data_IF_137984333339
#
_entry.id   IF_137984333339
#
_cell.length_a   1.000
_cell.length_b   1.000
_cell.length_c   1.000
_cell.angle_alpha   90.00
_cell.angle_beta   90.00
_cell.angle_gamma   90.00
#
_symmetry.space_group_name_H-M   'P 1'
#
loop_
_entity.id
_entity.type
_entity.pdbx_description
1 polymer ?
#
# COMPACT_ATOMS: atom_id res chain seq x y z
N UNK A 1 -9.19 43.35 2.28
CA UNK A 1 -10.41 42.04 2.90
C UNK A 1 -10.54 41.59 4.02
N UNK A 2 -11.83 41.68 5.02
CA UNK A 2 -11.82 42.04 6.14
C UNK A 2 -11.40 40.69 7.28
N UNK A 3 -11.42 39.51 6.51
CA UNK A 3 -11.20 38.30 7.00
C UNK A 3 -9.58 37.87 6.85
N UNK A 4 -8.83 38.24 5.81
CA UNK A 4 -7.29 38.33 6.34
C UNK A 4 -7.03 39.33 7.65
N UNK A 5 -7.27 40.35 8.03
CA UNK A 5 -7.34 41.10 8.87
C UNK A 5 -7.28 40.46 9.92
N UNK A 6 -8.48 39.65 10.40
CA UNK A 6 -8.94 38.72 11.65
C UNK A 6 -7.80 37.89 11.84
N UNK A 7 -7.77 37.05 10.78
CA UNK A 7 -6.65 35.99 11.12
C UNK A 7 -4.99 36.01 11.05
N UNK A 8 -5.06 37.55 10.68
CA UNK A 8 -3.40 38.35 11.04
C UNK A 8 -3.81 38.51 12.72
N UNK A 9 -4.17 39.54 12.78
CA UNK A 9 -4.41 39.27 14.19
C UNK A 9 -4.75 38.60 15.36
N UNK A 10 -5.37 37.43 15.17
CA UNK A 10 -5.43 36.34 15.98
C UNK A 10 -3.79 35.89 16.15
N UNK A 11 -2.99 35.75 14.87
CA UNK A 11 -1.86 35.13 14.87
C UNK A 11 -0.57 35.98 15.42
N UNK A 12 -0.96 37.13 15.43
CA UNK A 12 -0.02 38.32 16.07
C UNK A 12 -0.22 38.43 17.35
N UNK A 13 -1.09 38.26 18.07
CA UNK A 13 -1.73 38.04 19.53
C UNK A 13 -1.13 36.61 19.84
N UNK A 14 -1.36 35.53 19.48
CA UNK A 14 -1.09 34.59 19.63
C UNK A 14 0.88 34.56 19.56
N UNK A 15 0.96 35.32 18.81
CA UNK A 15 2.61 35.27 18.80
C UNK A 15 3.44 36.03 19.82
N UNK A 16 2.81 37.41 20.13
CA UNK A 16 2.83 37.97 21.31
C UNK A 16 3.21 37.43 22.55
N UNK A 17 1.81 36.49 22.63
CA UNK A 17 1.59 35.55 23.84
C UNK A 17 3.09 34.82 24.10
N UNK A 18 2.98 34.41 23.08
CA UNK A 18 4.18 32.66 23.06
C UNK A 18 5.58 33.43 22.83
N UNK A 19 5.22 34.93 22.74
CA UNK A 19 7.31 35.18 22.97
C UNK A 19 7.83 34.71 21.70
N UNK A 20 8.86 35.23 21.69
CA UNK A 20 10.09 34.63 20.84
C UNK A 20 11.19 33.98 21.03
N UNK A 21 11.11 33.60 22.08
CA UNK A 21 12.52 33.01 23.36
C UNK A 21 11.90 31.77 24.08
N UNK A 22 11.12 30.81 23.44
CA UNK A 22 10.42 29.10 23.27
C UNK A 22 11.60 28.55 23.60
N UNK A 23 11.80 28.10 24.88
CA UNK A 23 12.96 27.29 24.72
C UNK A 23 12.91 25.54 24.29
N UNK A 24 13.45 25.11 23.21
CA UNK A 24 12.96 23.69 23.19
C UNK A 24 12.15 23.18 24.41
N UNK A 25 10.91 22.53 23.91
CA UNK A 25 9.82 21.86 24.73
C UNK A 25 10.25 20.63 25.21
N UNK A 26 10.54 20.27 26.64
CA UNK A 26 10.80 18.88 26.86
C UNK A 26 10.26 17.92 26.72
N UNK A 27 9.08 17.70 25.63
CA UNK A 27 8.48 17.20 24.79
C UNK A 27 9.13 16.41 23.14
N UNK A 28 10.58 17.21 22.93
CA UNK A 28 11.44 17.23 22.30
C UNK A 28 12.49 16.15 22.81
N UNK A 29 12.46 15.48 23.96
CA UNK A 29 13.59 14.77 24.05
C UNK A 29 13.50 13.18 23.62
N UNK A 30 12.12 12.98 22.71
CA UNK A 30 12.12 11.94 21.99
C UNK A 30 12.56 11.48 21.25
N UNK A 31 13.68 11.00 20.73
CA UNK A 31 15.09 10.55 19.80
C UNK A 31 14.07 9.79 18.52
N UNK A 32 13.16 9.98 18.67
CA UNK A 32 11.90 9.06 17.76
C UNK A 32 11.55 10.04 17.18
N UNK A 33 11.75 9.39 15.44
CA UNK A 33 11.13 9.99 14.31
C UNK A 33 9.32 10.92 14.73
N UNK A 34 8.63 11.47 14.59
CA UNK A 34 7.83 12.37 14.83
C UNK A 34 6.81 11.08 14.05
N UNK A 35 7.15 10.75 13.09
CA UNK A 35 6.34 9.31 12.48
C UNK A 35 6.19 8.17 13.37
N UNK A 36 7.15 7.94 14.15
CA UNK A 36 6.93 6.79 15.08
C UNK A 36 6.00 7.35 15.97
N UNK A 37 7.03 8.41 16.70
CA UNK A 37 5.40 8.98 18.09
C UNK A 37 4.12 9.01 17.76
N UNK A 38 3.56 9.27 16.12
CA UNK A 38 2.24 8.95 16.14
C UNK A 38 1.80 8.01 16.28
N UNK A 39 2.55 6.86 15.62
CA UNK A 39 2.43 5.74 15.72
C UNK A 39 1.95 5.13 17.21
N UNK A 40 3.31 5.54 17.74
CA UNK A 40 3.18 4.50 19.21
C UNK A 40 1.99 5.43 20.27
N UNK A 41 1.57 7.01 20.20
CA UNK A 41 0.46 7.49 20.81
C UNK A 41 -1.23 7.34 20.12
N UNK A 42 -0.72 6.71 18.81
CA UNK A 42 -2.09 6.34 18.28
C UNK A 42 -3.60 6.40 19.21
N UNK A 43 -3.23 5.87 19.92
CA UNK A 43 -4.58 5.51 20.98
C UNK A 43 -4.73 6.75 21.64
N UNK A 44 -4.04 7.28 22.20
CA UNK A 44 -4.58 8.79 23.03
C UNK A 44 -4.55 10.02 21.57
N UNK A 45 -4.43 9.94 20.43
CA UNK A 45 -4.53 10.62 19.74
C UNK A 45 -5.72 10.46 19.35
N UNK A 46 -6.48 8.93 18.85
CA UNK A 46 -7.97 8.83 18.11
C UNK A 46 -8.75 9.22 19.90
N UNK A 47 -8.50 8.89 21.46
CA UNK A 47 -9.08 9.37 22.22
C UNK A 47 -9.40 10.56 22.06
N UNK A 48 -8.36 11.68 22.24
CA UNK A 48 -8.29 13.02 22.24
C UNK A 48 -9.53 13.75 21.16
N UNK A 49 -9.14 12.67 20.00
CA UNK A 49 -10.33 12.53 18.13
C UNK A 49 -11.53 12.96 18.96
N UNK A 50 -11.87 11.77 19.20
CA UNK A 50 -13.26 11.42 19.62
C UNK A 50 -13.92 11.83 20.63
N UNK A 51 -13.16 12.29 22.16
CA UNK A 51 -13.38 13.18 23.20
C UNK A 51 -13.74 14.62 22.31
N UNK A 52 -12.74 15.20 21.31
CA UNK A 52 -13.10 16.65 20.97
C UNK A 52 -14.61 16.70 20.28
N UNK A 53 -15.20 15.55 20.10
CA UNK A 53 -16.42 15.57 19.48
C UNK A 53 -16.22 15.91 17.69
N UNK A 54 -15.48 15.49 17.39
CA UNK A 54 -15.00 16.28 16.04
C UNK A 54 -15.34 14.98 14.77
N UNK A 55 -15.93 15.27 13.96
CA UNK A 55 -15.95 14.28 12.68
C UNK A 55 -15.20 14.14 11.48
N UNK A 56 -14.42 15.18 11.40
CA UNK A 56 -13.31 15.51 10.24
C UNK A 56 -12.18 16.50 10.69
N UNK A 57 -11.09 15.99 9.95
CA UNK A 57 -9.73 16.76 10.66
C UNK A 57 -9.70 18.08 10.13
N UNK A 58 -10.79 19.11 9.39
CA UNK A 58 -10.80 20.05 9.06
C UNK A 58 -10.74 21.33 10.24
N UNK A 59 -10.68 20.91 11.35
CA UNK A 59 -10.84 21.84 12.49
C UNK A 59 -9.85 21.93 13.82
N UNK A 60 -8.90 21.39 12.95
CA UNK A 60 -7.48 21.50 13.90
C UNK A 60 -6.42 22.65 13.74
N UNK A 61 -6.56 23.73 12.45
CA UNK A 61 -6.02 24.78 11.78
C UNK A 61 -4.80 24.24 11.64
N UNK A 62 -4.37 22.95 11.41
CA UNK A 62 -2.45 22.44 10.83
C UNK A 62 -2.50 22.67 9.61
N UNK A 63 -1.42 23.06 9.15
CA UNK A 63 -1.21 23.21 7.44
C UNK A 63 -1.57 21.76 6.91
N UNK A 64 -2.52 22.48 5.49
CA UNK A 64 -3.18 21.54 4.61
C UNK A 64 -1.98 21.68 3.84
N UNK A 65 -1.44 20.49 4.05
CA UNK A 65 -0.54 19.71 2.79
C UNK A 65 -1.56 19.55 1.69
N UNK A 66 -1.29 20.42 0.80
CA UNK A 66 -2.20 20.46 -0.75
C UNK A 66 -2.64 18.91 -0.95
N UNK A 67 -3.69 18.67 -0.03
CA UNK A 67 -4.12 17.39 -0.80
C UNK A 67 -5.36 18.07 -1.88
N UNK A 68 -4.77 17.35 -2.79
CA UNK A 68 -6.31 17.55 -4.19
C UNK A 68 -7.37 18.02 -3.22
N UNK A 69 -7.85 18.33 -4.28
CA UNK A 69 -9.25 19.04 -4.09
C UNK A 69 -10.25 17.62 -4.73
N UNK A 70 -10.61 17.28 -4.05
CA UNK A 70 -11.89 15.95 -3.78
C UNK A 70 -12.97 16.01 -3.25
N UNK A 71 -13.81 17.25 -2.87
CA UNK A 71 -15.33 17.39 -2.25
C UNK A 71 -15.28 18.34 -2.62
N UNK A 72 -15.74 19.24 -3.72
CA UNK A 72 -16.22 19.80 -4.15
C UNK A 72 -18.22 19.25 -4.59
N UNK A 73 -19.24 19.49 -3.88
CA UNK A 73 -20.67 19.28 -3.98
C UNK A 73 -20.67 18.71 -6.01
N UNK A 74 -21.25 17.90 -6.14
CA UNK A 74 -21.79 16.95 -7.89
C UNK A 74 -22.09 17.79 -8.72
N UNK A 75 -20.92 19.02 -8.75
CA UNK A 75 -21.62 19.93 -9.98
C UNK A 75 -22.25 19.31 -11.69
N UNK A 76 -23.33 19.68 -11.97
CA UNK A 76 -23.88 18.32 -13.04
C UNK A 76 -23.05 18.19 -14.01
N UNK A 77 -22.31 16.98 -14.16
CA UNK A 77 -21.31 16.17 -15.17
C UNK A 77 -21.59 17.27 -17.21
N UNK A 78 -21.23 18.27 -16.87
CA UNK A 78 -20.74 18.68 -18.12
C UNK A 78 -19.53 17.10 -18.35
N UNK A 79 -20.17 16.28 -19.49
CA UNK A 79 -18.98 16.09 -20.37
C UNK A 79 -17.78 16.97 -20.56
N UNK A 80 -16.81 16.83 -20.15
CA UNK A 80 -16.09 18.35 -20.39
C UNK A 80 -15.45 17.26 -21.92
N UNK A 81 -15.81 18.06 -22.92
CA UNK A 81 -15.02 17.52 -24.19
C UNK A 81 -13.76 18.27 -24.29
N UNK A 82 -13.12 16.50 -24.78
CA UNK A 82 -11.45 17.23 -24.88
C UNK A 82 -11.28 18.53 -25.84
N UNK A 83 -10.72 19.27 -25.16
CA UNK A 83 -10.33 20.84 -25.35
C UNK A 83 -9.88 20.65 -27.02
N UNK A 84 -10.07 21.82 -27.77
CA UNK A 84 -9.30 21.75 -28.97
C UNK A 84 -7.89 22.57 -28.65
N UNK A 85 -7.21 22.03 -29.52
CA UNK A 85 -5.42 22.71 -29.45
C UNK A 85 -5.34 24.32 -29.34
N UNK A 86 -4.94 24.91 -27.90
CA UNK A 86 -5.09 26.19 -28.44
C UNK A 86 -4.07 27.03 -29.24
N UNK A 87 -4.07 28.12 -29.92
CA UNK A 87 -3.59 28.85 -30.93
C UNK A 87 -2.42 28.90 -30.31
N UNK A 88 -1.01 28.64 -30.75
CA UNK A 88 0.53 28.29 -30.21
C UNK A 88 0.63 27.56 -28.91
N UNK A 89 -0.35 26.81 -28.84
CA UNK A 89 0.10 25.61 -28.31
C UNK A 89 0.66 24.07 -28.96
N UNK A 90 1.71 24.01 -28.15
CA UNK A 90 1.90 22.84 -29.10
C UNK A 90 1.66 21.52 -28.62
N UNK A 91 1.83 20.40 -29.68
CA UNK A 91 1.05 19.23 -29.17
C UNK A 91 1.69 18.28 -27.49
N UNK A 92 2.45 18.80 -27.42
CA UNK A 92 2.94 18.08 -25.91
C UNK A 92 2.48 18.93 -25.45
N UNK A 93 1.96 20.10 -25.05
CA UNK A 93 1.55 20.84 -24.10
C UNK A 93 0.39 20.66 -23.98
N UNK A 94 -0.67 20.12 -25.48
CA UNK A 94 -2.13 19.87 -25.89
C UNK A 94 -2.60 18.36 -24.79
N UNK A 95 -1.57 17.52 -24.85
CA UNK A 95 -1.18 15.95 -24.46
C UNK A 95 -1.43 16.23 -23.23
N UNK A 96 -0.90 16.79 -22.18
CA UNK A 96 -0.18 17.16 -21.18
C UNK A 96 -1.67 17.60 -20.25
N UNK A 97 -2.11 18.53 -21.19
CA UNK A 97 -3.51 19.39 -20.38
C UNK A 97 -4.63 18.28 -20.70
N UNK A 98 -4.98 17.43 -21.70
CA UNK A 98 -5.98 16.02 -22.04
C UNK A 98 -5.86 14.96 -20.67
N UNK A 99 -4.26 14.99 -20.50
CA UNK A 99 -3.89 13.69 -19.37
C UNK A 99 -4.53 14.35 -18.45
N UNK A 100 -3.96 15.56 -17.62
CA UNK A 100 -4.47 15.84 -16.66
C UNK A 100 -5.63 15.83 -16.30
N UNK A 101 -6.44 16.42 -17.63
CA UNK A 101 -8.18 16.64 -17.35
C UNK A 101 -8.98 14.89 -17.20
N UNK A 102 -8.46 14.22 -17.97
CA UNK A 102 -8.69 12.68 -18.03
C UNK A 102 -7.94 11.74 -16.80
N UNK A 103 -6.89 12.13 -16.29
CA UNK A 103 -6.28 11.75 -15.05
C UNK A 103 -7.22 11.67 -13.74
N UNK A 104 -7.61 12.48 -13.21
CA UNK A 104 -8.65 11.94 -12.02
C UNK A 104 -9.96 11.29 -12.67
N UNK A 105 -10.45 11.15 -13.42
CA UNK A 105 -11.61 10.14 -13.87
C UNK A 105 -11.06 8.72 -13.92
N UNK A 106 -9.78 8.65 -14.74
CA UNK A 106 -9.43 6.95 -14.61
C UNK A 106 -8.48 6.76 -13.11
N UNK A 107 -7.96 7.49 -12.74
CA UNK A 107 -7.52 7.21 -11.04
C UNK A 107 -8.56 6.60 -10.04
N UNK A 108 -9.64 7.62 -10.57
CA UNK A 108 -10.85 7.24 -10.32
C UNK A 108 -11.68 6.14 -10.49
N UNK A 109 -11.30 5.56 -11.70
CA UNK A 109 -12.31 4.19 -12.18
C UNK A 109 -11.24 2.96 -11.96
N UNK A 110 -10.13 3.33 -11.73
CA UNK A 110 -9.20 1.82 -11.49
C UNK A 110 -9.40 1.91 -9.99
N UNK A 111 -9.38 3.33 -8.93
CA UNK A 111 -9.89 2.59 -7.49
C UNK A 111 -11.21 2.00 -6.76
N UNK A 112 -12.08 2.32 -7.97
CA UNK A 112 -13.36 1.88 -7.99
C UNK A 112 -13.21 0.34 -8.28
N UNK A 113 -12.28 -0.04 -9.81
CA UNK A 113 -12.18 -1.57 -9.86
C UNK A 113 -11.46 -1.86 -8.89
N UNK A 114 -10.70 -1.40 -8.29
CA UNK A 114 -10.11 -2.22 -7.64
C UNK A 114 -10.84 -2.43 -6.30
N UNK A 115 -11.32 -1.52 -5.77
CA UNK A 115 -12.26 -1.88 -4.60
C UNK A 115 -13.10 -3.04 -4.85
N UNK A 116 -13.99 -3.29 -6.37
CA UNK A 116 -14.71 -4.24 -6.42
C UNK A 116 -14.40 -5.32 -6.61
N UNK A 117 -12.95 -5.58 -7.08
CA UNK A 117 -12.27 -6.61 -7.26
C UNK A 117 -11.43 -7.41 -5.84
N UNK A 118 -11.77 -6.58 -4.44
CA UNK A 118 -11.23 -6.37 -3.27
C UNK A 118 -12.45 -7.16 -2.74
N UNK A 119 -13.57 -6.50 -2.85
CA UNK A 119 -15.10 -7.03 -2.14
C UNK A 119 -15.63 -8.50 -3.15
N UNK A 120 -15.09 -8.27 -4.16
CA UNK A 120 -15.12 -9.98 -4.68
C UNK A 120 -14.65 -10.98 -4.28
N UNK A 121 -13.35 -11.11 -4.39
CA UNK A 121 -12.64 -11.63 -2.89
C UNK A 121 -12.41 -12.01 -1.87
N UNK A 122 -12.77 -10.97 -0.87
CA UNK A 122 -12.93 -10.88 0.50
C UNK A 122 -14.67 -12.12 0.23
N UNK A 123 -15.75 -11.97 -0.66
CA UNK A 123 -16.53 -12.30 -0.63
C UNK A 123 -16.83 -14.19 -0.72
N UNK A 124 -15.75 -13.88 -1.69
CA UNK A 124 -15.01 -15.49 -2.23
C UNK A 124 -14.77 -16.19 -0.90
N UNK A 125 -13.51 -15.31 -0.48
CA UNK A 125 -12.92 -16.24 0.86
C UNK A 125 -14.00 -16.63 2.10
N UNK A 126 -14.76 -15.79 2.24
CA UNK A 126 -15.97 -16.17 3.02
C UNK A 126 -16.67 -17.42 3.00
N UNK A 127 -17.31 -17.36 1.37
CA UNK A 127 -17.79 -18.48 0.87
C UNK A 127 -17.43 -19.51 1.30
N UNK A 128 -16.13 -19.70 1.15
CA UNK A 128 -14.95 -20.97 1.19
C UNK A 128 -14.94 -21.00 2.42
N UNK A 129 -15.08 -20.29 3.39
CA UNK A 129 -15.05 -20.72 4.77
C UNK A 129 -16.03 -21.06 5.39
N UNK A 130 -16.95 -20.17 4.98
CA UNK A 130 -18.67 -20.55 5.24
C UNK A 130 -18.73 -22.10 5.03
N UNK A 131 -18.50 -22.70 3.45
CA UNK A 131 -18.80 -24.01 3.30
C UNK A 131 -17.78 -24.91 4.21
N UNK A 132 -16.26 -24.60 4.49
CA UNK A 132 -15.56 -25.35 5.19
C UNK A 132 -15.80 -25.86 6.70
N UNK A 133 -16.61 -24.66 6.95
CA UNK A 133 -17.28 -24.68 8.28
C UNK A 133 -18.69 -25.63 8.55
N UNK A 134 -19.29 -25.31 7.60
CA UNK A 134 -20.60 -26.51 7.43
C UNK A 134 -20.01 -27.62 7.44
N UNK A 135 -19.02 -27.77 6.46
CA UNK A 135 -18.41 -29.31 6.46
C UNK A 135 -18.35 -29.89 7.52
N UNK A 136 -17.21 -29.09 8.38
CA UNK A 136 -16.75 -29.31 9.39
C UNK A 136 -17.85 -29.34 10.88
N UNK A 137 -18.84 -29.51 10.55
CA UNK A 137 -19.80 -29.05 11.71
C UNK A 137 -19.74 -28.66 13.25
N UNK A 138 -18.86 -27.31 12.75
CA UNK A 138 -18.34 -26.38 13.39
C UNK A 138 -19.38 -25.08 13.17
N UNK A 139 -19.49 -25.04 13.84
CA UNK A 139 -20.74 -22.80 14.02
C UNK A 139 -19.62 -22.04 13.64
N UNK A 140 -19.69 -21.25 12.33
CA UNK A 140 -18.88 -20.10 11.71
C UNK A 140 -18.63 -19.23 13.05
N UNK A 141 -17.19 -18.79 13.30
CA UNK A 141 -17.15 -17.80 14.31
C UNK A 141 -17.39 -16.53 13.47
N UNK A 142 -18.25 -15.59 13.91
CA UNK A 142 -18.83 -14.39 12.97
C UNK A 142 -17.75 -13.46 13.16
N UNK A 143 -17.35 -12.46 11.87
CA UNK A 143 -16.54 -11.78 11.91
C UNK A 143 -16.29 -10.64 12.59
N UNK A 144 -17.79 -10.40 13.69
CA UNK A 144 -17.39 -9.50 15.12
C UNK A 144 -16.14 -10.50 16.03
N UNK A 145 -16.45 -11.86 15.87
CA UNK A 145 -15.41 -12.53 17.41
C UNK A 145 -14.63 -12.70 16.87
N UNK A 146 -13.92 -12.74 15.64
CA UNK A 146 -12.10 -12.11 15.20
C UNK A 146 -11.54 -11.27 15.64
N UNK A 147 -12.34 -9.87 16.09
CA UNK A 147 -12.09 -8.96 16.62
C UNK A 147 -12.09 -8.72 18.19
N UNK A 148 -12.50 -9.61 18.52
CA UNK A 148 -12.91 -9.57 20.39
C UNK A 148 -12.37 -11.03 21.34
N UNK A 149 -11.79 -11.95 19.82
CA UNK A 149 -11.13 -13.06 20.13
C UNK A 149 -9.79 -12.23 20.99
N UNK A 150 -9.74 -11.92 21.89
CA UNK A 150 -8.37 -12.33 22.32
C UNK A 150 -7.91 -14.01 22.70
N UNK A 151 -7.55 -14.29 21.51
CA UNK A 151 -6.63 -15.66 21.52
C UNK A 151 -5.72 -15.73 23.00
N UNK A 152 -6.29 -15.81 24.01
CA UNK A 152 -5.42 -16.43 25.48
C UNK A 152 -4.69 -17.41 24.50
N UNK A 153 -3.57 -17.22 23.77
CA UNK A 153 -2.20 -18.43 24.04
C UNK A 153 -2.05 -17.99 25.50
N UNK A 154 -2.65 -19.11 26.10
CA UNK A 154 -2.11 -20.14 27.16
C UNK A 154 -1.00 -21.07 26.17
N UNK A 155 -0.11 -20.32 26.35
CA UNK A 155 1.37 -21.05 25.49
C UNK A 155 1.83 -21.13 26.82
N UNK A 156 2.40 -22.04 27.32
CA UNK A 156 3.26 -22.39 28.77
C UNK A 156 4.54 -21.56 28.79
N UNK A 157 4.50 -20.90 29.49
CA UNK A 157 5.73 -19.94 29.96
C UNK A 157 6.79 -20.81 29.78
N UNK A 158 7.48 -21.18 28.26
CA UNK A 158 9.31 -21.69 28.10
C UNK A 158 10.25 -20.70 29.23
N UNK A 159 10.21 -21.67 30.68
CA UNK A 159 11.20 -21.38 31.46
C UNK A 159 12.40 -21.39 30.76
N UNK A 160 13.25 -20.85 30.24
CA UNK A 160 14.59 -20.75 29.76
C UNK A 160 15.18 -21.35 31.45
N UNK A 161 16.39 -22.09 31.15
CA UNK A 161 16.95 -22.14 32.10
C UNK A 161 18.03 -20.70 32.31
N UNK A 162 18.38 -20.01 33.01
CA UNK A 162 19.12 -18.97 33.20
C UNK A 162 21.16 -19.60 33.01
N UNK A 163 20.85 -19.03 32.47
CA UNK A 163 22.67 -19.57 31.79
C UNK A 163 23.62 -18.46 32.27
N UNK A 164 24.26 -19.24 33.19
CA UNK A 164 25.46 -18.48 33.77
C UNK A 164 26.04 -17.61 33.05
N UNK A 165 26.28 -15.75 33.16
CA UNK A 165 27.06 -15.14 32.46
C UNK A 165 28.64 -15.60 32.24
N UNK A 166 29.12 -16.04 30.87
CA UNK A 166 29.88 -16.33 30.35
C UNK A 166 31.21 -15.52 30.13
N UNK A 167 32.20 -15.14 30.69
CA UNK A 167 33.00 -13.97 30.45
C UNK A 167 33.38 -13.72 28.86
N UNK A 168 33.46 -13.05 28.27
CA UNK A 168 33.73 -12.18 26.62
C UNK A 168 34.59 -13.21 26.39
N UNK A 169 36.14 -13.73 26.44
CA UNK A 169 36.60 -14.21 26.21
C UNK A 169 36.86 -15.90 26.29
N UNK A 170 35.81 -16.81 27.38
CA UNK A 170 36.04 -17.74 27.34
C UNK A 170 35.18 -18.33 26.00
N UNK A 171 34.37 -17.74 25.32
CA UNK A 171 33.50 -17.55 24.35
C UNK A 171 34.66 -18.34 22.98
N UNK A 172 35.50 -19.39 23.07
CA UNK A 172 36.28 -19.59 22.11
C UNK A 172 35.74 -19.31 20.64
N UNK A 173 36.27 -18.90 19.73
CA UNK A 173 35.72 -18.65 18.70
C UNK A 173 35.66 -20.01 17.64
N UNK A 174 35.39 -21.49 17.93
CA UNK A 174 34.69 -22.68 17.06
C UNK A 174 33.57 -21.55 16.17
N UNK A 175 33.74 -21.54 15.23
CA UNK A 175 32.57 -21.33 14.11
C UNK A 175 31.42 -21.66 14.26
N UNK A 176 30.21 -21.09 14.77
CA UNK A 176 29.26 -22.15 15.28
C UNK A 176 28.18 -22.88 14.55
N UNK A 177 28.72 -23.91 14.30
CA UNK A 177 27.79 -24.97 13.41
C UNK A 177 26.40 -25.14 13.31
N UNK A 178 25.63 -24.60 12.21
CA UNK A 178 24.20 -24.30 12.69
C UNK A 178 23.58 -25.86 12.43
N UNK A 179 23.06 -26.08 12.98
CA UNK A 179 22.13 -27.15 12.59
C UNK A 179 21.45 -27.04 11.49
N UNK A 180 21.81 -28.31 10.46
CA UNK A 180 21.10 -28.78 9.27
C UNK A 180 19.81 -28.57 8.91
N UNK A 181 18.85 -27.62 8.60
CA UNK A 181 17.51 -27.81 8.22
C UNK A 181 17.33 -28.74 7.31
N UNK A 182 16.36 -29.23 7.60
CA UNK A 182 15.96 -30.35 6.78
C UNK A 182 15.35 -29.66 5.29
N UNK A 183 15.09 -28.56 5.09
CA UNK A 183 14.82 -27.92 3.92
C UNK A 183 16.20 -27.49 3.03
N UNK A 184 17.44 -27.15 3.50
CA UNK A 184 18.75 -27.14 2.71
C UNK A 184 18.66 -28.84 1.99
N UNK A 185 18.27 -29.52 2.35
CA UNK A 185 18.79 -31.11 1.54
C UNK A 185 17.65 -31.11 0.15
N UNK A 186 16.31 -30.68 0.43
CA UNK A 186 15.33 -30.03 -0.81
C UNK A 186 15.96 -29.42 -1.20
N UNK A 187 16.57 -28.08 -1.40
CA UNK A 187 17.76 -27.44 -2.02
C UNK A 187 18.61 -27.69 -3.01
N UNK A 188 19.39 -28.64 -2.46
CA UNK A 188 20.41 -29.21 -2.82
C UNK A 188 20.15 -30.34 -3.51
N UNK A 189 18.88 -30.81 -3.84
CA UNK A 189 18.64 -32.49 -4.44
C UNK A 189 17.75 -31.61 -5.66
N UNK A 190 17.17 -30.51 -6.03
CA UNK A 190 17.15 -29.30 -6.97
C UNK A 190 18.27 -28.79 -7.54
N UNK A 191 19.37 -28.73 -7.31
CA UNK A 191 20.53 -28.54 -8.06
C UNK A 191 21.11 -28.98 -8.95
N UNK A 192 20.50 -30.31 -9.47
CA UNK A 192 20.89 -30.74 -10.77
C UNK A 192 19.91 -30.47 -12.33
N UNK A 193 20.24 -29.19 -12.68
CA UNK A 193 19.58 -29.45 -14.13
C UNK A 193 18.52 -28.86 -14.12
N UNK A 194 18.40 -27.38 -14.46
CA UNK A 194 17.76 -26.10 -15.47
C UNK A 194 17.69 -25.09 -15.42
N UNK A 195 18.65 -24.45 -15.76
CA UNK A 195 19.17 -23.15 -16.35
C UNK A 195 17.63 -21.93 -16.03
N UNK A 196 18.29 -20.97 -14.75
CA UNK A 196 18.15 -19.57 -15.16
C UNK A 196 17.38 -19.05 -16.28
N UNK A 197 16.12 -19.65 -15.29
CA UNK A 197 14.78 -18.42 -15.52
C UNK A 197 14.46 -18.46 -14.67
N UNK A 198 14.09 -17.08 -13.79
CA UNK A 198 13.50 -16.46 -13.17
C UNK A 198 11.90 -17.27 -12.81
N UNK A 199 11.76 -17.58 -11.58
CA UNK A 199 10.32 -18.31 -11.32
C UNK A 199 9.20 -16.93 -11.94
N UNK A 200 9.17 -17.14 -13.16
CA UNK A 200 7.85 -16.15 -13.60
C UNK A 200 6.64 -16.56 -12.95
N UNK A 201 5.71 -15.91 -12.13
CA UNK A 201 4.87 -16.15 -11.79
C UNK A 201 3.90 -16.85 -13.03
N UNK A 202 2.82 -17.91 -12.38
CA UNK A 202 2.23 -18.46 -13.58
C UNK A 202 1.30 -18.05 -14.42
N UNK A 203 0.83 -16.27 -14.07
CA UNK A 203 0.17 -15.57 -15.29
C UNK A 203 0.89 -15.28 -15.85
N UNK A 204 1.67 -14.70 -15.84
CA UNK A 204 3.14 -13.96 -16.69
C UNK A 204 3.44 -14.71 -17.78
N UNK A 205 3.70 -16.14 -16.99
CA UNK A 205 4.24 -17.64 -18.60
C UNK A 205 2.81 -17.65 -19.12
N UNK A 206 1.86 -18.05 -18.70
CA UNK A 206 0.54 -17.47 -19.90
C UNK A 206 0.46 -16.39 -20.74
N UNK A 207 0.73 -15.05 -20.36
CA UNK A 207 1.01 -13.73 -21.20
C UNK A 207 1.93 -14.30 -22.25
N UNK A 208 3.42 -14.22 -21.65
CA UNK A 208 4.28 -14.67 -22.58
C UNK A 208 4.14 -15.39 -24.11
N UNK A 209 3.07 -16.80 -23.10
CA UNK A 209 2.86 -17.84 -24.26
C UNK A 209 2.01 -17.03 -25.42
N UNK A 210 1.03 -16.52 -24.98
CA UNK A 210 -0.11 -16.00 -26.05
C UNK A 210 1.08 -15.16 -26.75
N UNK A 211 1.59 -14.35 -26.15
CA UNK A 211 2.79 -13.48 -27.27
C UNK A 211 3.59 -13.78 -28.08
N UNK A 212 3.99 -14.91 -27.80
CA UNK A 212 4.63 -16.11 -28.65
C UNK A 212 3.80 -16.57 -29.67
N UNK A 213 2.64 -17.50 -29.03
CA UNK A 213 2.05 -17.99 -30.28
C UNK A 213 1.40 -16.85 -31.37
N UNK A 214 1.30 -15.38 -30.98
CA UNK A 214 0.77 -14.23 -31.97
C UNK A 214 2.09 -14.08 -32.57
N UNK A 215 3.50 -13.72 -32.30
CA UNK A 215 4.47 -13.28 -32.82
C UNK A 215 4.79 -14.78 -33.67
N UNK A 216 4.72 -16.11 -33.62
CA UNK A 216 4.75 -17.28 -34.17
C UNK A 216 4.31 -17.41 -35.33
N UNK A 217 2.68 -16.66 -35.14
CA UNK A 217 1.25 -16.96 -36.22
C UNK A 217 1.92 -15.42 -37.58
N UNK A 218 2.45 -14.31 -37.21
CA UNK A 218 2.56 -13.65 -37.66
C UNK A 218 3.99 -13.62 -38.49
N UNK A 219 4.56 -14.61 -37.97
CA UNK A 219 5.99 -14.94 -38.64
C UNK A 219 5.58 -15.47 -39.86
N UNK A 220 4.65 -16.67 -39.23
CA UNK A 220 4.16 -17.40 -40.46
C UNK A 220 3.86 -17.09 -41.36
N UNK A 221 2.80 -16.30 -41.46
CA UNK A 221 2.11 -15.32 -42.11
C UNK A 221 2.66 -14.47 -43.04
N UNK A 222 3.54 -14.04 -42.98
CA UNK A 222 5.16 -13.20 -43.22
C UNK A 222 5.82 -13.97 -44.28
N UNK A 223 6.28 -15.60 -43.78
CA UNK A 223 6.95 -15.81 -44.44
C UNK A 223 6.28 -16.85 -45.40
N UNK A 224 4.95 -16.86 -45.48
CA UNK A 224 4.19 -17.80 -46.75
C UNK A 224 3.81 -16.39 -47.68
N UNK A 225 4.20 -15.49 -47.40
CA UNK A 225 3.69 -14.27 -48.12
C UNK A 225 4.98 -14.01 -49.15
N UNK A 226 6.45 -14.03 -48.43
CA UNK A 226 7.48 -13.92 -48.89
C UNK A 226 7.80 -15.61 -49.75
N UNK A 227 7.52 -16.49 -49.58
CA UNK A 227 7.23 -17.85 -50.63
C UNK A 227 6.14 -17.83 -51.54
N UNK A 228 5.08 -17.02 -51.22
CA UNK A 228 4.31 -16.78 -52.57
C UNK A 228 5.22 -15.78 -53.46
N UNK A 229 5.33 -14.38 -52.87
CA UNK A 229 6.10 -13.71 -53.95
C UNK A 229 7.38 -14.32 -54.81
N UNK A 230 8.15 -14.99 -53.95
CA UNK A 230 9.26 -16.07 -55.37
C UNK A 230 8.68 -16.80 -55.95
N UNK A 231 7.55 -17.42 -55.69
CA UNK A 231 6.69 -18.12 -56.50
C UNK A 231 6.51 -17.43 -57.78
N UNK A 232 6.12 -16.43 -57.74
CA UNK A 232 6.12 -15.72 -58.84
C UNK A 232 6.65 -15.24 -59.62
#
# INVERSE_FOLDING_TARGET
>A
MPHKRAKRSVREAERTKKGYSLPPSKDDKDDMPRGAMRILNAGRVQAAFRASGRTTSEDTGERKRVREEGNAPPNKKRREEVPKIAPNESLGEYNRRVEALLRGGVSGAIKKAEAARGAAKTAAEEEKRARVAKAQGKALPSKAEEEEAEVKFNKPEKAFKEVERRRLNDVAQAPPSLPRLRMAEKAQKAGKGRSERDPLNAGQRRIMEAERERVVALYRDMKAKKEAERAK
#
